data_IF_254910541718
#
_entry.id   IF_254910541718
#
_cell.length_a   1.000
_cell.length_b   1.000
_cell.length_c   1.000
_cell.angle_alpha   90.00
_cell.angle_beta   90.00
_cell.angle_gamma   90.00
#
_symmetry.space_group_name_H-M   'P 1'
#
loop_
_entity.id
_entity.type
_entity.pdbx_description
1 polymer ?
#
# COMPACT_ATOMS: atom_id res chain seq x y z
N UNK A 1 -19.62 27.43 7.01
CA UNK A 1 -19.11 25.97 7.69
C UNK A 1 -19.62 24.98 7.38
N UNK A 2 -19.82 24.05 7.26
CA UNK A 2 -20.27 22.41 6.90
C UNK A 2 -20.33 21.83 7.90
N UNK A 3 -21.63 21.71 8.04
CA UNK A 3 -22.31 21.14 9.25
C UNK A 3 -23.10 19.78 9.01
N UNK A 4 -23.05 18.90 9.70
CA UNK A 4 -23.73 17.28 9.76
C UNK A 4 -25.18 17.27 9.10
N UNK A 5 -25.73 18.84 9.57
CA UNK A 5 -26.70 18.72 9.20
C UNK A 5 -27.22 19.51 7.81
N UNK A 6 -26.69 19.91 7.14
CA UNK A 6 -26.30 20.26 6.08
C UNK A 6 -25.78 19.22 5.05
N UNK A 7 -24.84 18.57 5.42
CA UNK A 7 -24.29 16.91 4.51
C UNK A 7 -25.72 16.10 4.61
N UNK A 8 -26.39 15.81 5.35
CA UNK A 8 -27.41 15.27 5.61
C UNK A 8 -28.30 15.28 4.63
N UNK A 9 -28.94 16.91 4.71
CA UNK A 9 -29.73 17.56 3.31
C UNK A 9 -29.57 16.87 2.18
N UNK A 10 -28.43 17.05 2.29
CA UNK A 10 -27.53 17.25 0.51
C UNK A 10 -27.61 15.31 0.02
N UNK A 11 -27.40 14.77 1.07
CA UNK A 11 -27.30 13.39 0.85
C UNK A 11 -28.80 12.92 0.84
N UNK A 12 -29.94 13.56 1.32
CA UNK A 12 -31.15 13.24 0.74
C UNK A 12 -31.97 13.88 -0.24
N UNK A 13 -31.18 14.48 -0.83
CA UNK A 13 -31.64 15.15 -2.50
C UNK A 13 -30.73 14.37 -3.65
N UNK A 14 -29.87 13.26 -3.43
CA UNK A 14 -29.45 12.10 -4.35
C UNK A 14 -30.68 11.60 -4.95
N UNK A 15 -30.73 11.40 -6.29
CA UNK A 15 -31.53 10.80 -6.99
C UNK A 15 -31.85 9.00 -6.91
N UNK A 16 -32.41 8.47 -7.05
CA UNK A 16 -32.29 7.65 -6.41
C UNK A 16 -31.51 6.39 -7.27
N UNK A 17 -31.34 6.43 -8.17
CA UNK A 17 -30.77 6.41 -9.70
C UNK A 17 -28.89 6.46 -9.21
N UNK A 18 -28.48 7.29 -8.45
CA UNK A 18 -26.87 7.07 -7.90
C UNK A 18 -27.23 6.56 -6.44
N UNK A 19 -28.05 6.31 -5.58
CA UNK A 19 -28.30 5.89 -4.02
C UNK A 19 -26.82 4.68 -4.01
N UNK A 20 -26.51 3.82 -5.14
CA UNK A 20 -25.56 2.73 -4.88
C UNK A 20 -24.34 2.98 -5.16
N UNK A 21 -23.78 4.21 -5.97
CA UNK A 21 -22.52 4.93 -5.78
C UNK A 21 -22.32 5.91 -4.89
N UNK A 22 -23.33 6.01 -4.04
CA UNK A 22 -23.10 7.15 -3.40
C UNK A 22 -22.93 6.24 -2.05
N UNK A 23 -24.07 5.21 -1.50
CA UNK A 23 -23.53 4.04 -0.54
C UNK A 23 -22.16 3.70 -0.63
N UNK A 24 -21.71 3.45 -2.09
CA UNK A 24 -20.21 3.00 -2.31
C UNK A 24 -18.85 3.69 -1.99
N UNK A 25 -19.55 5.28 -2.20
CA UNK A 25 -18.34 6.08 -1.92
C UNK A 25 -18.42 6.33 -0.36
N UNK A 26 -19.06 5.98 0.30
CA UNK A 26 -19.40 6.68 1.85
C UNK A 26 -18.97 5.23 2.33
N UNK A 27 -18.87 4.28 1.73
CA UNK A 27 -18.27 2.72 2.49
C UNK A 27 -16.74 3.09 2.08
N UNK A 28 -16.26 3.42 1.31
CA UNK A 28 -15.08 3.93 1.04
C UNK A 28 -13.89 4.57 1.80
N UNK A 29 -15.05 5.47 2.13
CA UNK A 29 -14.71 6.25 3.04
C UNK A 29 -14.35 6.00 4.29
N UNK A 30 -15.34 5.28 5.15
CA UNK A 30 -15.32 4.28 5.92
C UNK A 30 -14.71 3.46 6.16
N UNK A 31 -13.76 2.84 5.12
CA UNK A 31 -12.70 1.61 5.16
C UNK A 31 -11.25 2.55 5.11
N UNK A 32 -11.20 3.51 5.18
CA UNK A 32 -9.70 4.20 5.00
C UNK A 32 -9.72 4.76 6.68
N UNK A 33 -9.99 5.25 7.51
CA UNK A 33 -9.87 5.66 8.29
C UNK A 33 -8.93 5.32 9.60
N UNK A 34 -8.32 4.01 9.12
CA UNK A 34 -7.56 3.29 9.78
C UNK A 34 -6.30 2.58 8.70
N UNK A 35 -5.68 3.33 8.12
CA UNK A 35 -4.24 2.84 7.72
C UNK A 35 -3.49 2.32 8.90
N UNK A 36 -3.61 0.80 8.82
CA UNK A 36 -2.87 -0.06 9.86
C UNK A 36 -1.36 0.75 9.88
N UNK A 37 -1.24 1.72 10.85
CA UNK A 37 -0.23 2.51 11.33
C UNK A 37 0.75 1.31 12.04
N UNK A 38 0.67 0.19 12.66
CA UNK A 38 1.41 -1.40 12.21
C UNK A 38 2.29 -1.72 11.25
N UNK A 39 1.12 -1.27 10.07
CA UNK A 39 2.30 -2.22 8.92
C UNK A 39 3.15 -0.52 7.99
N UNK A 40 2.18 0.91 8.46
CA UNK A 40 3.55 1.58 8.10
C UNK A 40 5.06 1.74 8.52
N UNK A 41 4.57 1.76 9.92
CA UNK A 41 5.67 1.41 11.08
C UNK A 41 6.78 0.55 10.46
N UNK A 42 5.99 -0.71 10.59
CA UNK A 42 7.04 -1.94 9.96
C UNK A 42 7.72 -1.78 9.11
N UNK A 43 6.55 -1.32 7.67
CA UNK A 43 7.76 -0.86 6.88
C UNK A 43 9.02 0.02 7.12
N UNK A 44 8.39 0.94 7.42
CA UNK A 44 9.66 2.04 8.06
C UNK A 44 10.54 1.41 8.72
N UNK A 45 10.59 0.73 9.36
CA UNK A 45 11.72 -0.12 10.51
C UNK A 45 12.81 -0.47 9.39
N UNK A 46 12.62 -0.62 8.44
CA UNK A 46 13.30 -1.68 7.59
C UNK A 46 14.17 0.13 6.24
N UNK A 47 13.52 1.01 6.63
CA UNK A 47 13.94 2.52 5.73
C UNK A 47 15.47 2.87 6.63
N UNK A 48 16.29 3.05 5.79
CA UNK A 48 17.96 3.13 6.10
C UNK A 48 18.39 1.66 6.70
N UNK A 49 17.86 0.89 6.64
CA UNK A 49 18.92 -0.68 7.06
C UNK A 49 20.25 -0.49 6.24
N UNK A 50 20.14 -0.06 5.00
CA UNK A 50 21.56 -0.11 3.84
C UNK A 50 22.09 1.30 3.76
N UNK A 51 21.84 2.38 4.85
CA UNK A 51 22.07 3.94 4.82
C UNK A 51 24.06 3.72 4.83
N UNK A 52 24.25 2.17 5.75
CA UNK A 52 25.38 2.46 6.26
C UNK A 52 26.58 1.41 4.93
N UNK A 53 25.87 1.19 4.06
CA UNK A 53 26.82 0.33 2.15
C UNK A 53 27.00 1.79 1.74
N UNK A 54 28.19 1.22 1.40
CA UNK A 54 28.64 2.06 0.29
C UNK A 54 27.83 2.17 -0.87
N UNK A 55 28.20 2.75 -1.86
CA UNK A 55 27.03 2.61 -2.74
C UNK A 55 27.76 1.62 -3.88
N UNK A 56 29.24 1.10 -3.87
CA UNK A 56 29.93 0.06 -4.26
C UNK A 56 29.20 -1.21 -3.85
N UNK A 57 29.00 -1.26 -2.43
CA UNK A 57 28.55 -2.24 -2.02
C UNK A 57 27.03 -2.46 -2.27
N UNK A 58 26.44 -1.93 -1.94
CA UNK A 58 25.08 -2.01 -2.27
C UNK A 58 24.89 -1.84 -3.87
N UNK A 59 25.61 -1.81 -4.92
CA UNK A 59 25.69 -2.16 -6.15
C UNK A 59 25.64 -3.94 -6.00
N UNK A 60 27.17 -4.06 -5.40
CA UNK A 60 27.00 -5.55 -5.43
C UNK A 60 26.07 -6.55 -4.93
N UNK A 61 25.47 -6.21 -3.89
CA UNK A 61 24.38 -6.18 -2.84
C UNK A 61 23.44 -7.08 -3.73
N UNK A 62 23.05 -5.49 -4.61
CA UNK A 62 21.80 -5.82 -6.12
C UNK A 62 21.90 -6.49 -6.98
N UNK A 63 23.06 -7.08 -7.49
CA UNK A 63 23.52 -7.54 -8.23
C UNK A 63 23.40 -9.13 -8.00
N UNK A 64 24.13 -9.46 -6.26
CA UNK A 64 23.71 -11.30 -6.37
C UNK A 64 22.26 -11.47 -5.85
N UNK A 65 21.81 -10.34 -5.44
CA UNK A 65 20.23 -11.08 -4.96
C UNK A 65 19.54 -10.91 -6.82
N UNK A 66 19.82 -10.17 -7.38
CA UNK A 66 19.50 -10.73 -8.79
C UNK A 66 19.65 -11.86 -9.55
N UNK A 67 20.75 -12.42 -9.15
CA UNK A 67 21.66 -13.58 -9.97
C UNK A 67 21.42 -14.32 -8.97
N UNK A 68 21.00 -14.49 -7.73
CA UNK A 68 20.54 -15.44 -6.65
C UNK A 68 18.74 -15.95 -6.91
N UNK A 69 17.68 -14.68 -7.57
CA UNK A 69 16.55 -14.76 -7.84
C UNK A 69 16.39 -15.33 -9.30
N UNK A 70 17.48 -15.45 -10.30
CA UNK A 70 17.06 -15.97 -11.40
C UNK A 70 17.69 -17.32 -11.33
N UNK A 71 18.73 -17.62 -10.40
CA UNK A 71 19.27 -19.25 -10.58
C UNK A 71 18.71 -19.78 -9.25
N UNK A 72 17.76 -19.30 -8.49
CA UNK A 72 17.86 -19.77 -7.39
C UNK A 72 16.96 -21.64 -7.58
N UNK A 73 16.36 -21.71 -8.64
CA UNK A 73 15.89 -22.94 -9.30
C UNK A 73 16.83 -23.48 -10.37
N UNK A 74 17.86 -23.17 -10.86
CA UNK A 74 18.42 -23.57 -11.87
C UNK A 74 19.76 -24.63 -11.26
N UNK A 75 19.04 -25.94 -11.12
CA UNK A 75 19.27 -27.10 -10.31
C UNK A 75 19.74 -27.80 -11.58
N UNK A 76 21.26 -28.38 -12.12
CA UNK A 76 21.69 -29.26 -12.45
C UNK A 76 20.87 -30.51 -11.74
N UNK A 77 19.68 -31.08 -11.89
CA UNK A 77 18.96 -32.26 -11.71
C UNK A 77 19.70 -33.18 -12.60
N UNK A 78 20.51 -33.51 -12.51
CA UNK A 78 21.68 -34.90 -12.98
C UNK A 78 20.65 -36.32 -11.93
N UNK A 79 19.41 -36.62 -13.17
CA UNK A 79 18.45 -37.13 -12.78
C UNK A 79 19.04 -38.72 -13.65
#
# INVERSE_FOLDING_TARGET
MLTINTILKELKNVPVNRLEDLYSIIHALRANSKKSDKRSKKVLSFAGSLADMTDEDYHDFLKQTKDSRNNLFDRDLTI
#
